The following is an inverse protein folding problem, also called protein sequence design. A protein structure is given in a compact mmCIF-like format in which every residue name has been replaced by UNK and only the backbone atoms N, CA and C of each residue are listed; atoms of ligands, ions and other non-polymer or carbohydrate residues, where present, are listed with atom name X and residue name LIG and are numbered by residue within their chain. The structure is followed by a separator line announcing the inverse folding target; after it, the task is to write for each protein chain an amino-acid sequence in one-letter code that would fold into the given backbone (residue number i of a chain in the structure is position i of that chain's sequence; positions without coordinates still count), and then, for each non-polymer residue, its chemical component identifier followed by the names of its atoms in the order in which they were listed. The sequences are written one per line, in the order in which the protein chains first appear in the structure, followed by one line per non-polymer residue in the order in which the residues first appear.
data_IF_353204033129
#
_entry.id   IF_353204033129
#
_cell.length_a   1.000
_cell.length_b   1.000
_cell.length_c   1.000
_cell.angle_alpha   90.00
_cell.angle_beta   90.00
_cell.angle_gamma   90.00
#
_symmetry.space_group_name_H-M   'P 1'
#
loop_
_entity.id
_entity.type
_entity.pdbx_description
1 polymer ?
#
# COMPACT_ATOMS: atom_id res chain seq x y z
N UNK A 1 7.71 -13.80 -5.63
CA UNK A 1 8.15 -13.27 -4.51
C UNK A 1 6.69 -12.78 -3.12
N UNK A 2 5.75 -12.69 -3.05
CA UNK A 2 4.76 -11.95 -2.17
C UNK A 2 4.15 -13.05 -1.89
N UNK A 3 4.50 -13.19 -0.19
CA UNK A 3 3.73 -13.92 0.70
C UNK A 3 4.17 -15.66 0.71
N UNK A 4 5.10 -15.40 0.18
CA UNK A 4 6.01 -16.83 0.49
C UNK A 4 6.09 -17.65 1.84
N UNK A 5 5.92 -18.36 2.51
CA UNK A 5 6.12 -18.96 3.43
C UNK A 5 7.44 -19.11 3.60
N UNK A 6 8.42 -18.73 4.90
CA UNK A 6 9.20 -18.90 4.63
C UNK A 6 9.34 -20.29 6.35
N UNK A 7 9.93 -21.12 5.08
CA UNK A 7 10.43 -22.12 5.84
C UNK A 7 11.19 -22.30 7.40
N UNK A 8 11.27 -22.99 8.21
CA UNK A 8 11.99 -22.84 9.40
C UNK A 8 11.41 -21.94 10.50
N UNK A 9 10.09 -21.28 10.18
CA UNK A 9 9.33 -20.58 10.72
C UNK A 9 8.12 -20.88 11.66
N UNK A 10 8.73 -20.65 13.17
CA UNK A 10 7.30 -21.96 13.97
C UNK A 10 6.09 -21.18 13.56
N UNK A 11 5.60 -19.81 13.26
CA UNK A 11 4.24 -19.67 13.20
C UNK A 11 4.33 -19.57 11.39
N UNK A 12 5.02 -20.04 10.66
CA UNK A 12 4.62 -20.13 9.38
C UNK A 12 4.58 -18.48 8.62
N UNK A 13 5.70 -17.79 9.26
CA UNK A 13 6.27 -16.29 8.68
C UNK A 13 6.21 -16.21 7.32
N UNK A 14 5.49 -15.17 6.67
CA UNK A 14 5.42 -14.62 5.11
C UNK A 14 6.44 -13.62 4.53
N UNK A 15 7.36 -13.94 3.92
CA UNK A 15 8.33 -12.74 3.24
C UNK A 15 7.57 -12.14 2.53
N UNK A 16 7.84 -10.95 2.65
CA UNK A 16 7.21 -9.54 1.75
C UNK A 16 8.63 -8.99 1.50
N UNK A 17 8.86 -9.00 -0.06
CA UNK A 17 10.02 -8.00 -0.58
C UNK A 17 9.74 -6.96 -0.55
N UNK A 18 11.40 -6.30 -0.93
CA UNK A 18 10.88 -4.88 -0.68
C UNK A 18 9.96 -4.11 -2.50
N UNK A 19 9.95 -4.71 -3.59
CA UNK A 19 9.25 -4.50 -4.33
C UNK A 19 7.96 -4.61 -4.76
N UNK A 20 7.32 -5.66 -3.34
CA UNK A 20 6.06 -6.14 -3.06
C UNK A 20 5.58 -4.77 -1.99
N UNK A 21 6.45 -4.37 -1.12
CA UNK A 21 5.96 -2.93 -0.34
C UNK A 21 6.13 -1.85 -1.64
N UNK A 22 7.22 -1.33 -2.35
CA UNK A 22 6.67 -0.71 -3.16
C UNK A 22 5.94 -0.64 -4.43
N UNK A 23 5.63 -1.85 -4.93
CA UNK A 23 4.15 -1.71 -5.56
C UNK A 23 2.75 -1.47 -4.82
N UNK A 24 2.94 -1.65 -3.89
CA UNK A 24 1.76 -0.96 -3.05
C UNK A 24 2.09 0.68 -2.59
N UNK A 25 3.52 1.07 -2.35
CA UNK A 25 3.54 2.36 -2.76
C UNK A 25 3.27 3.17 -3.36
N UNK A 26 3.54 2.70 -4.67
CA UNK A 26 3.53 3.05 -6.03
C UNK A 26 1.51 3.38 -6.56
N UNK A 27 0.86 2.45 -6.16
CA UNK A 27 -0.28 2.41 -6.46
C UNK A 27 -1.18 3.21 -5.26
N UNK A 28 -0.76 3.51 -4.35
CA UNK A 28 -0.99 4.35 -3.13
C UNK A 28 -0.55 5.79 -3.43
N UNK A 29 0.44 5.91 -3.85
CA UNK A 29 0.52 7.18 -4.88
C UNK A 29 -0.16 7.82 -5.84
N UNK A 30 0.09 6.81 -6.55
CA UNK A 30 -0.81 7.42 -8.11
C UNK A 30 -2.20 7.78 -7.25
N UNK A 31 -2.95 7.13 -6.60
CA UNK A 31 -4.26 6.94 -6.20
C UNK A 31 -4.61 8.61 -5.58
N UNK A 32 -3.57 8.63 -4.32
CA UNK A 32 -3.56 10.01 -3.67
C UNK A 32 -3.51 11.21 -4.76
N UNK A 33 -2.89 11.23 -6.12
CA UNK A 33 -2.72 12.13 -6.99
C UNK A 33 -4.09 12.70 -8.01
N UNK A 34 -4.55 11.12 -8.00
CA UNK A 34 -5.85 11.31 -8.66
C UNK A 34 -7.14 12.03 -7.95
N UNK A 35 -7.32 11.38 -6.68
CA UNK A 35 -7.80 12.15 -5.55
C UNK A 35 -7.34 13.79 -5.70
N UNK A 36 -6.37 13.82 -5.66
CA UNK A 36 -5.88 15.48 -5.73
C UNK A 36 -6.40 16.28 -7.33
N UNK A 37 -6.72 15.37 -7.97
CA UNK A 37 -6.75 15.94 -9.33
C UNK A 37 -8.27 16.17 -9.44
N UNK A 38 -9.12 15.16 -9.21
CA UNK A 38 -10.33 15.37 -9.17
C UNK A 38 -11.56 16.00 -8.27
N UNK A 39 -10.31 16.64 -7.32
CA UNK A 39 -11.12 17.46 -6.09
C UNK A 39 -11.25 19.25 -6.88
N UNK A 40 -12.27 19.46 -6.83
CA UNK A 40 -12.75 20.83 -7.04
C UNK A 40 -11.90 22.12 -6.36
N UNK A 41 -11.54 20.86 -4.63
CA UNK A 41 -10.97 21.84 -3.08
C UNK A 41 -9.55 21.71 -3.17
N UNK A 42 -9.07 22.25 -2.57
CA UNK A 42 -7.46 21.73 -1.79
C UNK A 42 -7.31 20.84 -1.18
N UNK A 43 -7.10 19.37 -1.69
CA UNK A 43 -7.18 18.56 -0.56
C UNK A 43 -5.62 17.75 0.05
N UNK A 44 -5.69 18.24 0.95
CA UNK A 44 -4.63 17.79 2.26
C UNK A 44 -4.94 16.37 2.86
N UNK A 45 -3.61 15.44 2.13
CA UNK A 45 -3.97 14.44 2.33
C UNK A 45 -2.33 14.07 3.50
N UNK A 46 -3.11 13.21 4.94
CA UNK A 46 -2.22 13.18 5.60
C UNK A 46 -2.17 11.45 6.19
N UNK A 47 -1.28 10.89 6.61
CA UNK A 47 -0.70 9.32 6.55
C UNK A 47 -2.36 8.86 7.09
N UNK A 48 -2.65 9.06 7.93
CA UNK A 48 -4.12 8.16 8.06
C UNK A 48 -4.91 7.78 6.84
N UNK A 49 -5.02 8.59 6.02
CA UNK A 49 -6.38 8.60 4.59
C UNK A 49 -5.40 7.69 3.84
N UNK A 50 -4.00 8.22 3.68
CA UNK A 50 -3.11 7.36 2.56
C UNK A 50 -2.95 5.75 3.08
N UNK A 51 -3.08 5.84 4.35
CA UNK A 51 -2.86 4.09 5.00
C UNK A 51 -4.27 3.29 4.79
N UNK A 52 -5.39 4.35 4.88
CA UNK A 52 -7.01 3.70 4.37
C UNK A 52 -6.78 3.80 2.88
N UNK A 53 -6.35 4.15 2.01
CA UNK A 53 -6.83 3.81 0.46
C UNK A 53 -5.07 2.83 0.71
N UNK A 54 -4.22 2.17 1.03
CA UNK A 54 -3.51 1.29 1.15
C UNK A 54 -4.27 0.13 1.50
N UNK A 55 -4.88 0.33 2.18
CA UNK A 55 -6.20 -0.78 2.84
C UNK A 55 -7.00 -1.41 1.80
N UNK A 56 -7.38 -0.39 1.30
CA UNK A 56 -8.54 -0.66 0.30
C UNK A 56 -7.94 -1.39 -1.09
N UNK A 57 -6.20 -1.02 -1.46
CA UNK A 57 -5.72 -1.63 -2.94
C UNK A 57 -5.26 -3.21 -2.41
N UNK A 58 -5.44 -3.47 -1.31
CA UNK A 58 -4.74 -4.79 -0.52
C UNK A 58 -6.04 -5.81 -0.31
N UNK A 59 -6.83 -5.53 0.06
CA UNK A 59 -8.26 -6.23 0.21
C UNK A 59 -8.58 -6.81 -1.15
#
# INVERSE_FOLDING_TARGET
DMGVVLEGTPLKARGVGALGVGNIKYRVHTRLFQMMFDTEKPLYIEFREAFKVARELTR
#
